data_IF_986640220544
#
_entry.id   IF_986640220544
#
_cell.length_a   1.000
_cell.length_b   1.000
_cell.length_c   1.000
_cell.angle_alpha   90.00
_cell.angle_beta   90.00
_cell.angle_gamma   90.00
#
_symmetry.space_group_name_H-M   'P 1'
#
loop_
_entity.id
_entity.type
_entity.pdbx_description
1 polymer ?
#
# COMPACT_ATOMS: atom_id res chain seq x y z
N UNK A 1 28.41 20.18 2.83
CA UNK A 1 27.58 19.84 1.94
C UNK A 1 28.25 18.49 1.55
N UNK A 2 27.24 16.89 1.69
CA UNK A 2 28.11 15.77 1.16
C UNK A 2 28.37 15.31 0.03
N UNK A 3 29.65 14.86 -0.33
CA UNK A 3 30.02 14.78 -1.83
C UNK A 3 29.60 14.04 -2.62
N UNK A 4 28.67 13.08 -2.47
CA UNK A 4 27.80 12.98 -3.32
C UNK A 4 26.70 13.59 -3.75
N UNK A 5 26.14 14.80 -3.08
CA UNK A 5 25.19 16.14 -3.19
C UNK A 5 26.02 16.98 -4.10
N UNK A 6 26.98 16.90 -3.82
CA UNK A 6 28.37 17.76 -5.12
C UNK A 6 27.90 17.90 -6.16
N UNK A 7 28.87 16.19 -6.59
CA UNK A 7 29.07 15.56 -7.42
C UNK A 7 27.50 15.19 -8.29
N UNK A 8 26.37 14.72 -7.66
CA UNK A 8 25.07 15.06 -8.09
C UNK A 8 25.09 16.16 -8.68
N UNK A 9 24.70 17.81 -8.15
CA UNK A 9 24.63 18.72 -9.19
C UNK A 9 25.36 19.01 -9.41
N UNK A 10 26.34 18.91 -10.02
CA UNK A 10 27.32 19.25 -11.05
C UNK A 10 27.47 18.17 -12.49
N UNK A 11 26.85 16.96 -12.09
CA UNK A 11 26.55 16.31 -12.98
C UNK A 11 25.38 16.52 -13.91
N UNK A 12 24.14 17.15 -12.82
CA UNK A 12 22.98 17.37 -13.29
C UNK A 12 22.93 18.89 -14.10
N UNK A 13 23.73 19.42 -13.96
CA UNK A 13 23.85 20.76 -14.72
C UNK A 13 24.89 20.67 -16.14
N UNK A 14 25.75 19.98 -16.13
CA UNK A 14 26.53 19.46 -17.15
C UNK A 14 25.68 19.08 -18.12
N UNK A 15 24.60 17.93 -17.30
CA UNK A 15 23.95 17.18 -18.58
C UNK A 15 22.78 18.51 -19.27
N UNK A 16 22.75 19.67 -18.88
CA UNK A 16 22.08 20.38 -19.66
C UNK A 16 21.15 20.94 -18.82
N UNK A 17 20.61 19.89 -17.39
CA UNK A 17 19.57 20.64 -16.26
C UNK A 17 18.23 19.90 -16.68
N UNK A 18 17.60 19.51 -15.74
CA UNK A 18 16.51 18.82 -15.70
C UNK A 18 15.62 18.82 -16.83
N UNK A 19 15.19 19.79 -17.78
CA UNK A 19 14.63 19.45 -19.25
C UNK A 19 15.15 19.50 -20.14
N UNK A 20 16.84 19.06 -19.99
CA UNK A 20 17.30 17.75 -20.88
C UNK A 20 17.52 16.74 -20.69
N UNK A 21 17.41 16.06 -19.30
CA UNK A 21 16.93 14.47 -19.32
C UNK A 21 15.73 13.99 -19.52
N UNK A 22 15.73 12.98 -19.92
CA UNK A 22 14.86 11.78 -20.83
C UNK A 22 14.33 10.64 -19.94
N UNK A 23 15.90 10.03 -19.76
CA UNK A 23 15.70 9.18 -18.74
C UNK A 23 16.97 9.07 -17.73
N UNK A 24 16.93 8.71 -16.39
CA UNK A 24 17.58 8.46 -15.11
C UNK A 24 17.61 7.27 -14.92
N UNK A 25 19.41 6.55 -14.90
CA UNK A 25 19.02 5.28 -14.19
C UNK A 25 21.01 5.50 -13.45
N UNK A 26 20.77 3.61 -12.54
CA UNK A 26 22.21 3.49 -12.82
C UNK A 26 21.87 1.77 -12.43
N UNK A 27 23.28 1.73 -12.55
CA UNK A 27 23.60 -0.22 -12.28
C UNK A 27 24.92 -0.18 -11.32
N UNK A 28 25.33 -0.87 -11.26
CA UNK A 28 26.40 -1.37 -9.61
C UNK A 28 27.57 -0.03 -9.62
N UNK A 29 28.05 0.33 -11.02
CA UNK A 29 29.06 1.38 -11.02
C UNK A 29 28.80 2.27 -11.56
N UNK A 30 28.17 2.78 -12.49
CA UNK A 30 27.68 3.92 -13.48
C UNK A 30 26.26 4.43 -12.75
N UNK A 31 26.26 6.05 -13.62
CA UNK A 31 25.44 6.99 -13.47
C UNK A 31 25.09 6.55 -15.12
N UNK A 32 23.49 6.91 -15.43
CA UNK A 32 23.17 6.54 -16.72
C UNK A 32 21.85 7.86 -16.91
N UNK A 33 22.48 8.38 -18.08
CA UNK A 33 21.61 9.51 -18.18
C UNK A 33 21.33 9.46 -19.94
N UNK A 34 20.12 9.68 -20.53
CA UNK A 34 19.71 9.93 -21.72
C UNK A 34 19.05 11.49 -21.84
N UNK A 35 19.51 12.19 -22.80
CA UNK A 35 19.33 13.43 -22.90
C UNK A 35 18.36 13.51 -24.02
N UNK A 36 17.45 14.86 -24.30
CA UNK A 36 16.71 14.99 -25.36
C UNK A 36 17.59 15.93 -26.54
N UNK A 37 18.32 16.86 -25.87
CA UNK A 37 20.00 17.23 -26.49
C UNK A 37 20.95 17.00 -26.70
N UNK A 38 21.81 16.36 -27.32
CA UNK A 38 23.13 16.00 -27.32
C UNK A 38 23.98 17.35 -26.84
N UNK A 39 23.42 18.65 -27.98
CA UNK A 39 24.03 19.67 -28.01
C UNK A 39 24.32 20.43 -26.43
N UNK A 40 23.42 20.40 -25.56
CA UNK A 40 23.55 21.15 -24.12
C UNK A 40 24.22 20.03 -23.19
N UNK A 41 25.12 19.34 -23.53
CA UNK A 41 26.08 18.27 -23.13
C UNK A 41 27.65 19.01 -23.00
N UNK A 42 27.68 19.40 -21.97
CA UNK A 42 28.99 19.76 -21.21
C UNK A 42 30.48 18.73 -21.18
N UNK A 43 30.64 18.32 -21.75
CA UNK A 43 31.06 16.53 -22.05
C UNK A 43 32.51 16.67 -21.47
N UNK A 44 32.94 18.12 -21.81
CA UNK A 44 34.75 18.39 -21.42
C UNK A 44 34.29 18.58 -19.53
N UNK A 45 33.80 19.52 -19.56
CA UNK A 45 33.32 19.41 -17.82
C UNK A 45 32.96 18.27 -17.17
N UNK A 46 32.20 17.04 -17.42
CA UNK A 46 31.62 16.17 -16.73
C UNK A 46 32.67 15.07 -16.79
N UNK A 47 33.70 15.21 -17.79
CA UNK A 47 34.86 14.09 -17.29
C UNK A 47 35.82 14.66 -16.38
N UNK A 48 35.90 15.89 -16.22
CA UNK A 48 36.91 16.36 -15.32
C UNK A 48 36.59 16.30 -14.04
N UNK A 49 35.56 16.11 -13.95
CA UNK A 49 34.68 16.16 -12.38
C UNK A 49 35.17 15.14 -11.52
N UNK A 50 35.66 15.57 -9.89
CA UNK A 50 36.05 15.11 -9.32
C UNK A 50 35.16 14.02 -8.78
N UNK A 51 35.44 12.26 -8.37
CA UNK A 51 34.61 11.53 -8.52
C UNK A 51 33.94 10.74 -9.47
N UNK A 52 34.26 11.55 -11.08
CA UNK A 52 34.31 10.67 -12.25
C UNK A 52 35.04 9.51 -12.75
N UNK A 53 35.16 8.53 -12.69
CA UNK A 53 36.36 7.64 -13.15
C UNK A 53 36.76 7.40 -14.74
N UNK A 54 35.76 7.72 -15.42
CA UNK A 54 35.82 7.69 -16.81
C UNK A 54 34.00 7.61 -17.09
N UNK A 55 33.94 7.88 -18.99
CA UNK A 55 32.66 8.15 -19.67
C UNK A 55 32.56 7.12 -20.39
N UNK A 56 31.19 6.62 -21.02
CA UNK A 56 31.26 6.12 -22.22
C UNK A 56 29.57 6.08 -22.52
N UNK A 57 29.72 6.38 -23.53
CA UNK A 57 28.37 6.65 -24.71
C UNK A 57 27.84 5.19 -24.85
N UNK A 58 26.59 4.48 -25.19
CA UNK A 58 26.12 3.53 -25.32
C UNK A 58 24.24 3.31 -26.23
N UNK A 59 24.70 3.59 -27.31
CA UNK A 59 23.20 4.10 -28.46
C UNK A 59 23.35 5.46 -27.55
N UNK A 60 21.78 5.52 -27.12
CA UNK A 60 21.46 7.12 -26.66
C UNK A 60 21.59 7.37 -25.48
N UNK A 61 22.02 6.24 -24.61
CA UNK A 61 22.75 6.75 -23.37
C UNK A 61 24.30 6.92 -22.93
N UNK A 62 24.13 7.93 -22.09
CA UNK A 62 25.50 8.54 -21.46
C UNK A 62 25.41 7.79 -20.20
N UNK A 63 27.00 7.18 -19.98
CA UNK A 63 27.49 6.46 -18.91
C UNK A 63 28.66 7.14 -18.31
N UNK A 64 28.27 8.04 -16.65
CA UNK A 64 29.52 8.13 -15.78
C UNK A 64 29.73 7.34 -14.78
N UNK A 65 31.12 6.89 -15.35
CA UNK A 65 31.75 5.60 -13.82
C UNK A 65 32.06 6.34 -13.00
N UNK A 66 31.63 6.03 -11.66
CA UNK A 66 31.62 6.86 -10.11
C UNK A 66 31.73 5.22 -9.59
N UNK A 67 31.71 4.65 -9.69
CA UNK A 67 32.39 3.26 -8.70
C UNK A 67 31.25 3.03 -8.09
N UNK A 68 31.62 1.15 -7.52
CA UNK A 68 30.24 0.52 -7.02
C UNK A 68 30.21 1.34 -5.06
N UNK A 69 28.45 0.65 -5.15
CA UNK A 69 28.25 1.86 -3.96
C UNK A 69 27.88 3.10 -4.46
N UNK A 70 28.57 4.53 -5.03
CA UNK A 70 28.17 5.73 -5.39
C UNK A 70 26.96 5.38 -6.57
N UNK A 71 27.28 4.94 -7.52
CA UNK A 71 26.33 5.02 -8.22
C UNK A 71 24.45 5.23 -8.05
N UNK A 72 24.32 4.29 -7.08
CA UNK A 72 22.97 4.34 -7.13
C UNK A 72 22.54 6.08 -5.75
N UNK A 73 23.68 6.19 -5.10
CA UNK A 73 23.48 7.39 -4.04
C UNK A 73 23.26 8.72 -4.88
N UNK A 74 24.44 8.90 -6.10
CA UNK A 74 24.28 9.74 -6.76
C UNK A 74 22.94 9.92 -8.01
N UNK A 75 22.53 8.67 -8.86
CA UNK A 75 20.93 9.29 -8.97
C UNK A 75 20.30 9.57 -7.66
N UNK A 76 20.19 8.62 -6.89
CA UNK A 76 19.04 9.26 -6.23
C UNK A 76 19.06 10.64 -5.72
N UNK A 77 20.38 11.29 -5.07
CA UNK A 77 20.77 12.83 -4.99
C UNK A 77 19.86 13.57 -5.98
N UNK A 78 20.39 13.00 -7.23
CA UNK A 78 19.82 13.35 -8.58
C UNK A 78 18.70 13.66 -8.79
N UNK A 79 17.92 12.42 -8.35
CA UNK A 79 16.56 12.67 -8.55
C UNK A 79 15.63 13.23 -6.87
N UNK A 80 16.79 13.81 -6.12
CA UNK A 80 16.08 14.59 -5.37
C UNK A 80 16.45 15.82 -5.57
N UNK A 81 17.27 16.18 -6.17
CA UNK A 81 17.61 17.46 -6.73
C UNK A 81 16.23 17.94 -7.73
N UNK A 82 16.40 16.87 -8.45
CA UNK A 82 15.17 16.70 -10.06
C UNK A 82 13.78 17.17 -8.93
N UNK A 83 13.77 16.24 -8.34
CA UNK A 83 12.36 16.93 -7.18
C UNK A 83 12.14 18.34 -6.98
N UNK A 84 12.91 19.44 -6.82
CA UNK A 84 12.99 20.57 -6.22
C UNK A 84 13.18 21.46 -6.74
N UNK A 85 13.26 21.05 -8.31
CA UNK A 85 12.80 22.28 -9.56
C UNK A 85 11.77 22.34 -9.67
N UNK A 86 10.65 21.17 -9.67
CA UNK A 86 9.50 20.84 -9.87
C UNK A 86 8.83 21.34 -8.99
N UNK A 87 7.87 22.00 -8.62
CA UNK A 87 6.64 22.89 -7.44
C UNK A 87 6.87 23.02 -6.34
N UNK A 88 6.70 24.04 -6.54
CA UNK A 88 6.49 24.61 -5.27
C UNK A 88 5.24 24.20 -4.14
N UNK A 89 4.34 23.30 -4.93
CA UNK A 89 3.02 22.76 -4.36
C UNK A 89 3.28 21.35 -3.69
N UNK A 90 4.30 20.60 -5.03
CA UNK A 90 4.64 19.19 -3.77
C UNK A 90 5.22 19.20 -2.75
N UNK A 91 6.15 19.89 -2.45
CA UNK A 91 7.13 20.37 -1.13
C UNK A 91 5.87 20.54 -0.30
N UNK A 92 4.82 21.36 -0.35
CA UNK A 92 4.17 21.56 0.98
C UNK A 92 3.11 20.56 1.64
N UNK A 93 2.86 19.70 0.56
CA UNK A 93 2.16 18.76 0.38
C UNK A 93 2.89 17.54 1.52
N UNK A 94 4.06 17.54 1.51
CA UNK A 94 5.63 16.62 2.15
C UNK A 94 5.48 16.98 3.17
N UNK A 95 5.99 18.77 3.21
CA UNK A 95 5.80 19.41 4.66
C UNK A 95 4.76 19.12 5.82
N UNK A 96 3.66 19.22 4.90
CA UNK A 96 2.41 18.83 5.49
C UNK A 96 2.07 17.43 6.11
N UNK A 97 2.44 16.68 5.66
CA UNK A 97 2.55 14.69 5.90
C UNK A 97 3.34 15.18 6.88
N UNK A 98 4.63 15.22 6.86
CA UNK A 98 5.67 15.40 8.12
C UNK A 98 5.25 15.67 9.18
N UNK A 99 4.85 17.22 9.15
CA UNK A 99 4.66 17.69 10.16
C UNK A 99 2.90 16.94 10.88
N UNK A 100 2.17 16.57 10.36
CA UNK A 100 1.16 15.49 10.96
C UNK A 100 1.63 14.45 11.42
N UNK A 101 2.67 13.92 10.85
CA UNK A 101 2.67 12.79 10.97
C UNK A 101 4.11 12.98 12.49
N UNK A 102 4.48 13.49 13.05
CA UNK A 102 5.16 14.25 14.20
C UNK A 102 4.45 14.60 15.22
N UNK A 103 3.14 15.11 14.50
CA UNK A 103 2.13 16.27 15.86
C UNK A 103 0.97 15.01 16.09
N UNK A 104 0.91 13.53 15.11
CA UNK A 104 -0.33 12.85 15.58
C UNK A 104 0.02 11.06 15.59
N UNK A 105 1.44 11.20 15.74
CA UNK A 105 2.33 10.14 15.81
C UNK A 105 1.41 9.04 17.02
N UNK A 106 0.97 7.96 17.03
CA UNK A 106 0.57 7.60 18.49
C UNK A 106 1.52 6.72 18.92
N UNK A 107 1.68 6.60 20.77
CA UNK A 107 2.68 5.31 21.42
C UNK A 107 2.57 4.16 20.73
N UNK A 108 2.22 3.65 20.41
CA UNK A 108 1.92 2.10 19.84
C UNK A 108 2.18 2.22 18.64
N UNK A 109 2.84 3.50 17.82
CA UNK A 109 2.65 2.96 16.34
C UNK A 109 3.87 1.74 15.92
N UNK A 110 4.88 1.60 16.87
CA UNK A 110 6.22 0.72 16.55
C UNK A 110 5.73 -0.72 15.67
N UNK A 111 4.77 -1.56 16.74
CA UNK A 111 4.48 -2.48 16.46
C UNK A 111 3.88 -2.94 14.86
N UNK A 112 2.29 -1.75 15.00
CA UNK A 112 1.65 -1.87 14.10
C UNK A 112 2.48 -1.09 12.82
N UNK A 113 3.64 -0.42 13.03
CA UNK A 113 4.35 -0.03 11.74
C UNK A 113 4.99 -0.94 11.16
N UNK A 114 5.84 -2.20 12.12
CA UNK A 114 6.20 -3.33 11.38
C UNK A 114 5.06 -4.34 11.01
N UNK A 115 4.15 -4.34 11.64
CA UNK A 115 2.66 -4.98 10.71
C UNK A 115 2.78 -4.67 9.37
N UNK A 116 2.40 -3.30 9.42
CA UNK A 116 2.76 -2.33 7.69
C UNK A 116 3.61 -2.63 6.81
N UNK A 117 4.69 -2.87 7.72
CA UNK A 117 5.84 -2.69 6.21
C UNK A 117 5.76 -4.42 5.90
N UNK A 118 5.30 -5.43 6.14
CA UNK A 118 5.28 -6.58 5.52
C UNK A 118 4.67 -6.12 4.46
N UNK A 119 3.10 -5.71 4.96
CA UNK A 119 2.16 -6.06 3.02
C UNK A 119 2.69 -4.05 2.50
N UNK A 120 3.01 -3.57 3.10
CA UNK A 120 3.50 -2.34 1.92
C UNK A 120 3.46 -2.91 0.46
N UNK A 121 4.90 -3.82 0.23
CA UNK A 121 5.47 -4.09 -0.55
C UNK A 121 4.51 -4.95 -1.63
N UNK A 122 3.24 -5.25 -1.08
CA UNK A 122 1.99 -5.95 -1.36
C UNK A 122 1.28 -5.17 -2.30
N UNK A 123 0.99 -4.22 -1.89
CA UNK A 123 -0.16 -3.10 -2.32
C UNK A 123 -0.11 -3.13 -3.76
N UNK A 124 1.42 -3.54 -4.43
CA UNK A 124 1.14 -3.22 -5.86
C UNK A 124 0.50 -4.83 -6.88
N UNK A 125 0.77 -5.83 -6.03
CA UNK A 125 0.28 -6.80 -6.58
C UNK A 125 -1.23 -6.78 -5.99
N UNK A 126 -1.70 -6.42 -5.17
CA UNK A 126 -3.18 -6.40 -4.81
C UNK A 126 -3.64 -5.37 -5.79
N UNK A 127 -3.51 -4.47 -6.47
CA UNK A 127 -3.73 -3.34 -6.90
C UNK A 127 -4.03 -4.06 -8.73
N UNK A 128 -2.85 -4.69 -9.20
CA UNK A 128 -2.94 -5.46 -10.31
C UNK A 128 -4.04 -6.81 -10.21
N UNK A 129 -4.01 -7.09 -9.16
CA UNK A 129 -4.92 -8.79 -9.47
C UNK A 129 -6.33 -7.80 -9.11
N UNK A 130 -6.99 -7.34 -8.27
CA UNK A 130 -8.03 -6.20 -7.88
C UNK A 130 -8.67 -5.42 -9.11
N UNK A 131 -7.85 -5.06 -10.39
CA UNK A 131 -8.25 -4.49 -11.64
C UNK A 131 -8.36 -5.53 -12.02
N UNK A 132 -7.49 -6.71 -12.45
CA UNK A 132 -7.83 -7.73 -13.22
C UNK A 132 -8.98 -8.65 -12.80
N UNK A 133 -9.48 -8.77 -11.69
CA UNK A 133 -10.57 -9.30 -10.92
C UNK A 133 -11.87 -8.30 -11.33
N UNK A 134 -11.68 -7.11 -10.86
CA UNK A 134 -12.89 -6.44 -11.40
C UNK A 134 -13.13 -6.08 -13.01
N UNK A 135 -12.22 -6.07 -13.62
CA UNK A 135 -12.64 -5.99 -15.17
C UNK A 135 -12.78 -7.50 -15.73
N UNK A 136 -12.78 -8.68 -15.05
CA UNK A 136 -13.44 -10.02 -15.36
C UNK A 136 -14.56 -10.26 -14.96
N UNK A 137 -14.91 -9.52 -13.15
CA UNK A 137 -16.80 -9.55 -13.50
C UNK A 137 -17.57 -8.14 -13.99
N UNK A 138 -16.77 -7.51 -14.31
CA UNK A 138 -17.50 -6.80 -16.10
C UNK A 138 -17.00 -7.50 -16.81
N UNK A 139 -16.64 -8.04 -17.56
CA UNK A 139 -16.70 -8.97 -18.28
C UNK A 139 -17.37 -10.33 -18.50
N UNK A 140 -17.95 -10.73 -17.30
CA UNK A 140 -18.86 -11.76 -16.82
C UNK A 140 -20.45 -11.21 -17.04
N UNK A 141 -20.82 -10.30 -17.21
CA UNK A 141 -22.18 -9.61 -16.99
C UNK A 141 -22.32 -9.43 -18.84
N UNK A 142 -23.47 -10.43 -19.07
CA UNK A 142 -24.18 -9.98 -21.00
C UNK A 142 -24.48 -8.62 -20.62
N UNK A 143 -25.57 -8.11 -19.38
CA UNK A 143 -25.90 -6.66 -19.76
C UNK A 143 -24.82 -5.52 -20.31
N UNK A 144 -23.40 -5.82 -20.05
CA UNK A 144 -22.40 -5.11 -19.96
C UNK A 144 -21.67 -5.89 -21.65
N UNK A 145 -21.21 -6.87 -21.05
CA UNK A 145 -20.05 -7.36 -22.42
C UNK A 145 -20.90 -8.64 -23.25
N UNK A 146 -22.34 -8.74 -23.28
CA UNK A 146 -22.99 -9.71 -24.08
C UNK A 146 -22.52 -10.93 -23.55
N UNK A 147 -21.95 -11.66 -24.76
CA UNK A 147 -21.67 -12.99 -25.15
C UNK A 147 -19.73 -13.30 -24.98
N UNK A 148 -19.04 -12.46 -24.28
CA UNK A 148 -18.01 -12.53 -24.80
C UNK A 148 -18.19 -13.53 -23.26
N UNK A 149 -18.38 -13.91 -22.21
CA UNK A 149 -17.98 -14.61 -21.10
C UNK A 149 -18.60 -16.27 -21.31
N UNK A 150 -19.17 -16.31 -22.31
CA UNK A 150 -19.77 -17.62 -23.25
C UNK A 150 -18.45 -17.93 -24.51
N UNK A 151 -18.49 -16.42 -25.11
CA UNK A 151 -17.78 -17.22 -26.10
C UNK A 151 -15.96 -16.80 -26.12
N UNK A 152 -15.80 -16.53 -24.58
CA UNK A 152 -14.28 -16.93 -24.72
C UNK A 152 -14.12 -17.38 -22.98
N UNK A 153 -14.24 -18.27 -22.99
CA UNK A 153 -14.50 -18.86 -21.28
C UNK A 153 -12.57 -19.37 -20.75
N UNK A 154 -11.92 -19.85 -21.75
CA UNK A 154 -10.66 -19.91 -21.31
C UNK A 154 -9.92 -18.49 -21.47
N UNK A 155 -10.00 -17.32 -21.72
CA UNK A 155 -9.36 -16.27 -21.80
C UNK A 155 -9.69 -15.68 -20.18
N UNK A 156 -10.98 -15.95 -19.84
CA UNK A 156 -11.50 -15.53 -18.39
C UNK A 156 -11.05 -16.64 -17.65
N UNK A 157 -11.13 -17.84 -17.83
CA UNK A 157 -9.91 -18.70 -16.74
C UNK A 157 -8.43 -18.13 -16.67
N UNK A 158 -7.67 -17.71 -17.83
CA UNK A 158 -6.76 -16.83 -17.41
C UNK A 158 -6.83 -15.87 -16.24
N UNK A 159 -7.42 -14.84 -17.08
CA UNK A 159 -7.20 -13.41 -16.17
C UNK A 159 -7.36 -13.84 -14.81
N UNK A 160 -8.02 -14.84 -14.35
CA UNK A 160 -9.46 -14.94 -13.28
C UNK A 160 -7.90 -15.61 -12.26
N UNK A 161 -6.88 -16.80 -12.99
CA UNK A 161 -5.49 -16.71 -12.32
C UNK A 161 -4.73 -15.98 -12.68
N UNK A 162 -4.28 -14.91 -13.24
CA UNK A 162 -3.70 -14.16 -13.22
C UNK A 162 -4.22 -12.97 -11.99
N UNK A 163 -5.42 -12.51 -12.11
CA UNK A 163 -6.14 -12.09 -11.08
C UNK A 163 -5.82 -12.59 -9.41
N UNK A 164 -6.01 -14.07 -9.32
CA UNK A 164 -6.75 -15.04 -8.18
C UNK A 164 -4.67 -15.04 -7.88
N UNK A 165 -3.47 -14.65 -8.30
CA UNK A 165 -2.09 -15.22 -7.87
C UNK A 165 -1.62 -14.51 -6.65
N UNK A 166 -1.61 -13.47 -6.43
CA UNK A 166 -1.45 -12.67 -5.25
C UNK A 166 -2.41 -13.54 -3.61
N UNK A 167 -3.41 -14.13 -3.73
CA UNK A 167 -3.61 -14.66 -2.99
C UNK A 167 -3.52 -15.56 -2.88
N UNK A 168 -3.56 -16.71 -3.59
CA UNK A 168 -3.02 -18.11 -3.89
C UNK A 168 -1.22 -18.33 -3.16
N UNK A 169 -0.72 -17.67 -3.25
CA UNK A 169 0.63 -16.84 -2.24
C UNK A 169 0.64 -16.02 -1.22
N UNK A 170 -0.34 -15.38 -0.98
CA UNK A 170 -0.54 -14.48 0.73
C UNK A 170 0.48 -15.21 0.96
N UNK A 171 0.07 -16.03 1.81
CA UNK A 171 0.83 -16.27 3.03
C UNK A 171 2.40 -16.46 2.89
N UNK A 172 3.13 -17.24 1.49
CA UNK A 172 4.61 -17.05 1.09
C UNK A 172 4.90 -15.61 1.10
N UNK A 173 4.23 -14.80 0.75
CA UNK A 173 4.89 -13.33 0.27
C UNK A 173 4.89 -12.76 1.27
N UNK A 174 3.97 -12.75 2.61
CA UNK A 174 3.51 -12.42 3.89
C UNK A 174 5.37 -13.01 4.14
N UNK A 175 5.14 -14.39 4.72
CA UNK A 175 6.48 -14.98 5.40
C UNK A 175 7.55 -14.33 4.81
N UNK A 176 7.88 -13.96 3.68
CA UNK A 176 9.31 -13.37 3.40
C UNK A 176 9.41 -12.19 3.43
N UNK A 177 8.52 -11.49 3.46
CA UNK A 177 8.45 -9.95 3.92
C UNK A 177 8.52 -9.96 5.70
N UNK A 178 7.52 -10.66 6.37
CA UNK A 178 8.26 -10.90 7.57
C UNK A 178 9.09 -11.09 8.25
N UNK A 179 9.92 -11.94 7.26
CA UNK A 179 11.66 -12.43 7.62
C UNK A 179 12.22 -11.19 7.42
N UNK A 180 11.84 -10.48 6.49
CA UNK A 180 12.61 -9.50 6.24
C UNK A 180 12.30 -7.94 7.24
N UNK A 181 10.88 -7.75 7.66
CA UNK A 181 10.98 -7.01 8.79
C UNK A 181 11.41 -7.24 9.47
N UNK A 182 11.61 -8.67 10.59
CA UNK A 182 11.89 -9.10 11.89
C UNK A 182 13.58 -9.22 11.73
N UNK A 183 14.21 -9.21 10.30
CA UNK A 183 15.65 -9.58 10.42
C UNK A 183 16.15 -10.89 10.50
N UNK A 184 15.40 -11.65 9.55
CA UNK A 184 15.68 -13.15 9.63
C UNK A 184 15.91 -13.74 8.19
N UNK A 185 16.25 -14.85 7.90
CA UNK A 185 16.21 -15.20 6.75
C UNK A 185 14.96 -15.10 5.54
N UNK A 186 15.00 -14.78 4.73
CA UNK A 186 13.61 -14.52 3.81
C UNK A 186 13.28 -15.71 3.54
N UNK A 187 14.34 -16.58 2.39
CA UNK A 187 14.23 -17.53 1.59
C UNK A 187 13.32 -19.04 3.43
N UNK A 188 13.45 -18.90 4.23
CA UNK A 188 13.07 -19.14 5.29
C UNK A 188 11.63 -18.85 5.80
N UNK A 189 11.88 -17.34 5.79
CA UNK A 189 10.28 -17.07 5.68
C UNK A 189 8.58 -17.80 5.08
N UNK A 190 9.11 -18.00 3.79
CA UNK A 190 8.75 -18.22 2.66
C UNK A 190 8.86 -20.19 2.50
N UNK A 191 9.61 -20.72 3.04
CA UNK A 191 9.47 -22.04 3.50
C UNK A 191 8.57 -22.06 4.77
N UNK A 192 8.14 -21.50 5.79
CA UNK A 192 7.67 -21.74 7.39
C UNK A 192 6.16 -21.20 6.63
N UNK A 193 5.31 -20.30 5.82
CA UNK A 193 4.72 -20.02 5.19
C UNK A 193 3.94 -21.32 4.31
N UNK A 194 5.15 -22.01 3.35
CA UNK A 194 4.70 -23.11 2.99
C UNK A 194 4.01 -24.24 3.29
N UNK A 195 5.02 -24.47 4.52
CA UNK A 195 4.90 -25.60 5.06
C UNK A 195 3.40 -25.43 5.62
N UNK A 196 2.98 -24.09 6.46
CA UNK A 196 1.53 -23.88 7.07
C UNK A 196 0.73 -24.53 6.40
N UNK A 197 0.82 -23.50 4.52
CA UNK A 197 0.16 -23.50 3.87
C UNK A 197 -0.22 -24.78 2.94
N UNK A 198 0.65 -26.12 3.23
CA UNK A 198 0.77 -27.28 2.27
C UNK A 198 -0.77 -28.18 2.43
N UNK A 199 -0.81 -28.26 1.59
CA UNK A 199 -2.42 -29.29 1.09
C UNK A 199 -2.02 -30.32 2.05
N UNK A 200 -0.93 -30.96 2.20
CA UNK A 200 -0.40 -32.33 2.69
C UNK A 200 -0.89 -32.45 4.17
N UNK A 201 -1.16 -31.74 5.21
CA UNK A 201 -1.49 -31.37 6.59
C UNK A 201 -2.55 -31.73 6.54
N UNK A 202 -3.60 -31.83 5.77
CA UNK A 202 -4.72 -32.24 5.73
C UNK A 202 -4.91 -34.10 6.18
N UNK A 203 -4.17 -34.92 4.97
CA UNK A 203 -3.35 -35.77 5.51
C UNK A 203 -3.27 -36.77 6.66
N UNK A 204 -2.81 -35.59 7.57
CA UNK A 204 -1.95 -35.68 9.39
C UNK A 204 -3.20 -35.64 10.04
N UNK A 205 -3.03 -36.44 11.24
CA UNK A 205 -3.81 -36.44 12.43
C UNK A 205 -3.26 -36.44 13.61
N UNK A 206 -3.50 -35.29 14.27
CA UNK A 206 -2.73 -35.29 15.36
C UNK A 206 -3.46 -34.80 16.94
N UNK A 207 -3.24 -35.67 17.66
CA UNK A 207 -4.21 -35.28 18.92
C UNK A 207 -5.91 -35.46 18.67
N UNK A 208 -6.14 -36.51 17.87
CA UNK A 208 -7.28 -37.31 17.41
C UNK A 208 -8.13 -36.29 16.12
N UNK A 209 -7.73 -34.99 15.80
CA UNK A 209 -7.92 -33.97 15.36
C UNK A 209 -7.28 -33.72 13.68
N UNK A 210 -7.36 -33.76 12.27
CA UNK A 210 -7.17 -33.64 11.02
C UNK A 210 -6.58 -32.18 11.55
N UNK A 211 -5.36 -32.28 10.84
CA UNK A 211 -4.63 -30.29 10.50
C UNK A 211 -5.71 -29.65 9.75
N UNK A 212 -5.43 -28.63 9.91
CA UNK A 212 -6.09 -27.75 8.72
C UNK A 212 -4.95 -27.37 8.27
N UNK A 213 -5.07 -27.40 6.94
CA UNK A 213 -3.83 -26.13 5.91
C UNK A 213 -3.95 -25.01 5.86
N UNK A 214 -3.21 -23.80 6.31
CA UNK A 214 -2.85 -22.56 6.57
C UNK A 214 -4.15 -22.38 7.85
N UNK A 215 -4.54 -23.21 8.81
CA UNK A 215 -5.08 -22.57 9.77
C UNK A 215 -4.65 -21.39 10.46
N UNK A 216 -5.35 -20.04 10.57
CA UNK A 216 -4.88 -18.79 11.38
C UNK A 216 -4.33 -17.87 10.25
N UNK A 217 -4.39 -18.62 8.71
CA UNK A 217 -4.41 -17.72 8.15
C UNK A 217 -3.05 -16.77 8.03
N UNK A 218 -3.16 -15.44 7.41
CA UNK A 218 -1.44 -14.29 7.42
C UNK A 218 -1.38 -14.42 8.95
N UNK A 219 -2.27 -14.40 10.23
CA UNK A 219 -1.64 -14.32 11.29
C UNK A 219 -0.86 -15.22 11.93
N UNK A 220 -1.36 -16.45 11.69
CA UNK A 220 -0.50 -17.64 11.89
C UNK A 220 1.11 -17.53 11.28
N UNK A 221 0.97 -17.10 10.04
CA UNK A 221 2.02 -16.95 9.18
C UNK A 221 3.40 -15.88 10.21
N UNK A 222 2.63 -14.65 10.58
CA UNK A 222 3.21 -13.51 11.24
C UNK A 222 4.11 -14.06 12.61
N UNK A 223 3.34 -14.75 13.53
CA UNK A 223 3.40 -15.23 14.51
C UNK A 223 4.84 -16.28 14.51
N UNK A 224 4.17 -17.41 13.27
CA UNK A 224 5.61 -18.26 13.42
C UNK A 224 6.72 -17.66 12.71
N UNK A 225 6.94 -16.83 11.50
CA UNK A 225 7.73 -15.76 10.82
C UNK A 225 8.89 -15.63 12.21
N UNK A 226 7.89 -14.75 13.23
CA UNK A 226 8.50 -13.63 13.94
C UNK A 226 9.05 -15.00 15.18
N UNK A 227 8.52 -16.17 15.35
CA UNK A 227 9.61 -16.82 16.40
C UNK A 227 10.46 -17.46 15.65
N UNK A 228 10.48 -18.10 14.07
CA UNK A 228 11.62 -18.35 13.55
C UNK A 228 13.08 -17.48 13.00
N UNK A 229 12.62 -15.96 13.10
CA UNK A 229 13.57 -15.17 12.80
C UNK A 229 14.29 -15.12 14.22
N UNK A 230 13.37 -15.24 15.51
CA UNK A 230 14.12 -14.99 16.79
C UNK A 230 15.05 -16.58 17.32
N UNK A 231 14.62 -17.47 16.90
CA UNK A 231 15.03 -18.88 17.02
C UNK A 231 16.40 -18.79 16.05
N UNK A 232 16.39 -18.77 14.82
CA UNK A 232 17.33 -18.37 14.13
C UNK A 232 18.88 -17.69 14.69
N UNK A 233 18.11 -16.42 14.90
CA UNK A 233 19.26 -15.36 15.38
C UNK A 233 20.08 -15.80 16.37
N UNK A 234 19.47 -16.47 17.79
CA UNK A 234 19.84 -16.90 18.67
C UNK A 234 20.69 -18.40 18.68
N UNK A 235 20.62 -18.83 17.75
CA UNK A 235 21.02 -20.13 17.08
C UNK A 235 22.52 -20.04 16.75
N UNK A 236 22.39 -18.97 15.69
CA UNK A 236 23.53 -18.18 15.10
C UNK A 236 24.43 -17.77 15.63
N UNK A 237 24.35 -17.42 17.50
CA UNK A 237 24.92 -16.92 18.16
C UNK A 237 25.10 -17.97 19.32
N UNK A 238 24.78 -19.53 19.22
CA UNK A 238 25.45 -20.31 20.06
C UNK A 238 25.84 -21.32 19.42
N UNK A 239 25.48 -21.79 18.14
CA UNK A 239 26.31 -22.60 17.33
C UNK A 239 27.48 -22.11 16.97
N UNK A 240 28.90 -22.94 16.78
CA UNK A 240 29.77 -22.97 15.95
C UNK A 240 29.89 -22.52 14.57
N UNK A 241 30.53 -21.89 14.38
CA UNK A 241 30.68 -20.93 12.65
C UNK A 241 30.64 -22.39 11.63
N UNK A 242 31.57 -23.52 11.95
CA UNK A 242 31.90 -24.79 10.84
C UNK A 242 30.48 -25.46 10.59
N UNK A 243 29.12 -25.32 11.56
CA UNK A 243 28.07 -26.28 11.81
C UNK A 243 26.83 -25.32 11.72
N UNK A 244 27.00 -24.05 11.79
CA UNK A 244 26.29 -23.32 11.88
C UNK A 244 25.26 -23.14 10.53
N UNK A 245 25.71 -23.32 9.19
CA UNK A 245 25.67 -23.08 8.06
C UNK A 245 24.64 -24.59 7.64
N UNK A 246 24.73 -25.51 8.54
CA UNK A 246 23.95 -26.48 8.38
C UNK A 246 22.37 -26.68 9.66
N UNK A 247 23.12 -26.20 10.48
CA UNK A 247 22.41 -26.98 11.94
C UNK A 247 21.58 -25.84 12.22
N UNK A 248 21.59 -24.36 11.81
CA UNK A 248 20.85 -23.58 12.24
C UNK A 248 19.80 -23.60 11.17
N UNK A 249 19.94 -23.36 10.10
CA UNK A 249 17.82 -23.50 9.14
C UNK A 249 17.61 -24.83 9.72
N UNK A 250 18.25 -26.50 9.91
CA UNK A 250 17.12 -27.77 10.25
C UNK A 250 17.14 -26.81 11.69
N UNK A 251 17.95 -26.94 12.63
CA UNK A 251 16.90 -26.72 13.82
C UNK A 251 16.32 -25.62 13.74
N UNK A 252 16.13 -24.22 13.04
CA UNK A 252 15.02 -23.52 12.84
C UNK A 252 13.88 -24.13 13.11
N UNK A 253 14.06 -24.74 11.53
CA UNK A 253 12.78 -25.30 10.68
C UNK A 253 11.93 -26.62 11.53
N UNK A 254 12.97 -27.22 12.30
CA UNK A 254 12.14 -28.62 12.90
C UNK A 254 11.47 -28.19 14.24
N UNK A 255 12.25 -27.34 14.87
CA UNK A 255 11.64 -26.60 16.36
C UNK A 255 10.29 -25.92 15.60
N UNK A 256 10.13 -24.48 14.73
CA UNK A 256 9.73 -23.61 15.06
C UNK A 256 8.30 -24.24 13.57
N UNK A 257 8.45 -24.86 12.81
CA UNK A 257 7.37 -25.83 12.12
C UNK A 257 6.72 -26.47 13.05
N UNK A 258 7.57 -27.30 14.29
CA UNK A 258 6.27 -28.00 15.32
C UNK A 258 5.56 -26.88 15.75
N UNK A 259 6.20 -26.33 16.34
CA UNK A 259 5.43 -24.99 17.52
C UNK A 259 4.76 -24.73 16.42
N UNK A 260 4.63 -24.52 15.20
CA UNK A 260 3.69 -23.53 14.34
C UNK A 260 2.26 -24.60 14.36
N UNK A 261 2.49 -25.57 14.16
CA UNK A 261 1.85 -26.44 13.93
C UNK A 261 0.29 -26.98 15.40
N UNK A 262 1.16 -27.66 16.17
CA UNK A 262 1.02 -27.31 17.47
C UNK A 262 0.08 -26.34 18.13
N UNK A 263 1.14 -25.24 18.41
CA UNK A 263 0.56 -23.84 18.91
C UNK A 263 0.28 -22.78 18.29
N UNK A 264 0.87 -22.29 17.26
CA UNK A 264 1.11 -21.43 16.85
C UNK A 264 -0.61 -21.01 15.55
N UNK A 265 -0.66 -22.51 15.13
CA UNK A 265 -1.81 -22.10 14.18
C UNK A 265 -2.84 -22.38 14.93
N UNK A 266 -3.15 -22.85 15.70
CA UNK A 266 -4.59 -22.98 16.78
C UNK A 266 -4.82 -21.71 17.17
N UNK A 267 -3.78 -20.93 17.77
CA UNK A 267 -3.45 -19.46 18.51
C UNK A 267 -4.20 -18.51 17.40
N UNK A 268 -3.01 -18.69 16.19
CA UNK A 268 -3.24 -17.48 15.15
C UNK A 268 -5.21 -17.79 14.78
N UNK A 269 -5.30 -19.21 14.83
CA UNK A 269 -6.87 -19.58 13.72
C UNK A 269 -8.06 -18.64 15.34
N UNK A 270 -7.69 -18.78 16.68
CA UNK A 270 -8.34 -18.14 17.62
C UNK A 270 -8.58 -16.75 17.54
N UNK A 271 -7.79 -16.34 17.16
CA UNK A 271 -7.28 -14.80 16.91
C UNK A 271 -8.43 -14.10 15.79
N UNK A 272 -7.50 -15.23 14.07
CA UNK A 272 -8.74 -14.69 13.42
C UNK A 272 -10.03 -14.94 13.26
N UNK A 273 -10.70 -15.90 13.86
CA UNK A 273 -12.15 -16.08 14.25
C UNK A 273 -12.87 -14.91 14.90
N UNK A 274 -11.91 -14.19 16.01
CA UNK A 274 -12.43 -13.52 17.13
C UNK A 274 -12.36 -12.14 16.19
N UNK A 275 -11.23 -12.17 14.99
CA UNK A 275 -11.43 -10.24 14.57
C UNK A 275 -12.72 -10.80 13.79
N UNK A 276 -12.76 -12.00 12.59
CA UNK A 276 -13.80 -12.14 12.08
C UNK A 276 -15.36 -12.14 12.57
N UNK A 277 -15.22 -13.03 13.14
CA UNK A 277 -16.65 -12.77 14.47
C UNK A 277 -17.08 -11.61 15.06
N UNK A 278 -15.79 -10.21 15.41
CA UNK A 278 -15.90 -8.88 15.85
C UNK A 278 -16.33 -8.34 15.02
N UNK A 279 -15.93 -7.94 13.62
CA UNK A 279 -16.33 -7.51 12.38
C UNK A 279 -17.94 -7.66 12.30
N UNK A 280 -18.24 -8.57 12.03
CA UNK A 280 -19.36 -9.53 11.37
C UNK A 280 -20.78 -8.95 12.73
N UNK A 281 -20.19 -8.91 13.92
CA UNK A 281 -20.85 -8.69 15.28
C UNK A 281 -21.33 -7.10 14.79
N UNK A 282 -20.20 -6.16 14.59
CA UNK A 282 -19.95 -4.85 14.32
C UNK A 282 -20.88 -4.42 13.57
N UNK A 283 -21.08 -4.83 12.40
CA UNK A 283 -21.34 -4.74 11.34
C UNK A 283 -23.00 -5.11 11.45
N UNK A 284 -23.66 -6.28 11.83
CA UNK A 284 -24.80 -6.60 11.40
C UNK A 284 -25.51 -6.41 12.80
N UNK A 285 -24.90 -6.01 13.89
CA UNK A 285 -25.69 -5.51 15.02
C UNK A 285 -25.16 -3.72 15.19
N UNK A 286 -23.97 -3.49 14.48
CA UNK A 286 -24.20 -2.27 14.99
C UNK A 286 -24.44 -1.02 13.57
N UNK A 287 -24.86 -1.69 12.55
CA UNK A 287 -26.10 -1.47 11.32
C UNK A 287 -25.10 0.29 11.22
N UNK A 288 -26.02 1.25 10.40
CA UNK A 288 -25.54 2.59 10.35
C UNK A 288 -24.46 2.90 11.46
N UNK A 289 -24.49 2.96 13.03
CA UNK A 289 -23.81 3.42 13.98
C UNK A 289 -22.11 2.88 13.58
N UNK A 290 -22.01 1.85 13.56
CA UNK A 290 -20.79 1.59 13.26
C UNK A 290 -19.87 1.47 11.92
N UNK A 291 -20.81 1.96 11.34
CA UNK A 291 -20.36 2.31 9.84
C UNK A 291 -19.85 3.72 9.74
N UNK A 292 -20.52 4.66 10.59
CA UNK A 292 -20.06 6.05 10.63
C UNK A 292 -19.14 5.96 11.34
N UNK A 293 -19.41 5.70 12.56
CA UNK A 293 -17.54 6.02 13.69
C UNK A 293 -16.64 5.09 12.45
N UNK A 294 -16.52 4.30 12.00
CA UNK A 294 -15.33 3.36 11.33
C UNK A 294 -15.22 4.19 10.17
N UNK A 295 -16.19 4.40 9.48
CA UNK A 295 -15.38 5.81 8.24
C UNK A 295 -14.92 7.20 8.60
N UNK A 296 -16.00 7.67 10.00
CA UNK A 296 -15.69 8.65 10.22
C UNK A 296 -14.32 9.05 11.04
N UNK A 297 -14.08 8.28 11.87
CA UNK A 297 -12.53 7.81 12.68
C UNK A 297 -11.41 7.84 11.71
N UNK A 298 -11.71 7.27 10.16
CA UNK A 298 -10.83 6.77 9.47
C UNK A 298 -9.92 7.70 9.35
N UNK A 299 -10.07 8.70 8.96
CA UNK A 299 -9.23 10.22 8.60
C UNK A 299 -8.04 10.34 9.89
N UNK A 300 -8.25 10.78 10.76
CA UNK A 300 -7.68 10.77 11.86
C UNK A 300 -6.45 9.96 11.93
N UNK A 301 -7.43 7.81 12.31
CA UNK A 301 -6.66 7.38 11.84
C UNK A 301 -5.56 7.03 11.10
N UNK A 302 -5.40 7.95 9.39
CA UNK A 302 -4.97 7.84 8.63
C UNK A 302 -3.85 8.97 8.95
N UNK A 303 -4.06 9.63 9.66
CA UNK A 303 -2.91 10.63 10.10
C UNK A 303 -1.93 10.32 10.95
N UNK A 304 -2.49 9.41 11.70
CA UNK A 304 -2.01 8.43 12.90
C UNK A 304 -0.66 7.39 12.37
N UNK A 305 -1.18 6.93 10.89
CA UNK A 305 -0.24 5.93 10.32
C UNK A 305 -0.85 4.94 10.42
N UNK A 306 -1.87 4.42 11.69
CA UNK A 306 -2.02 3.41 12.09
C UNK A 306 -3.48 2.20 11.35
N UNK A 307 -3.54 2.89 10.46
CA UNK A 307 -4.40 2.24 9.48
C UNK A 307 -3.89 1.58 8.57
N UNK A 308 -2.72 1.59 8.45
CA UNK A 308 -1.78 0.62 7.67
C UNK A 308 -1.89 -1.19 8.61
N UNK A 309 -2.01 -0.15 10.43
CA UNK A 309 -2.30 -2.26 11.26
C UNK A 309 -3.53 -2.74 10.76
N UNK A 310 -4.50 -2.06 9.75
CA UNK A 310 -5.76 -2.80 9.67
C UNK A 310 -5.61 -3.89 8.57
N UNK A 311 -4.61 -3.88 7.61
CA UNK A 311 -4.26 -4.87 6.79
C UNK A 311 -4.13 -6.34 6.92
N UNK A 312 -3.82 -6.64 7.88
CA UNK A 312 -3.84 -8.33 8.34
C UNK A 312 -5.31 -8.50 8.51
N UNK A 313 -5.80 -7.46 8.73
CA UNK A 313 -7.97 -7.91 9.28
C UNK A 313 -8.12 -8.21 8.12
N UNK A 314 -8.20 -7.01 6.68
CA UNK A 314 -8.75 -6.84 5.99
C UNK A 314 -7.88 -8.34 4.73
N UNK A 315 -7.00 -9.20 4.98
CA UNK A 315 -6.74 -10.03 4.84
C UNK A 315 -7.16 -11.22 5.30
N UNK A 316 -7.13 -11.51 6.87
CA UNK A 316 -8.53 -12.27 7.06
C UNK A 316 -9.60 -12.34 6.93
N UNK A 317 -10.29 -11.20 6.59
CA UNK A 317 -11.84 -11.18 6.43
C UNK A 317 -11.79 -11.55 4.80
N UNK A 318 -10.99 -12.07 3.88
CA UNK A 318 -10.86 -12.36 2.58
C UNK A 318 -10.22 -13.65 2.75
N UNK A 319 -9.30 -14.36 3.80
CA UNK A 319 -9.22 -15.99 4.02
C UNK A 319 -10.28 -16.54 4.18
N UNK A 320 -11.30 -15.99 5.48
CA UNK A 320 -12.35 -16.41 6.27
C UNK A 320 -13.65 -16.53 5.82
N UNK A 321 -14.55 -15.67 5.05
CA UNK A 321 -15.04 -15.49 4.99
C UNK A 321 -15.38 -15.12 3.24
N UNK A 322 -13.85 -15.15 1.96
CA UNK A 322 -13.88 -14.94 0.36
C UNK A 322 -14.85 -13.05 0.56
N UNK A 323 -14.94 -12.47 1.24
CA UNK A 323 -15.29 -11.15 0.89
C UNK A 323 -14.68 -10.00 2.24
N UNK A 324 -14.61 -8.96 1.98
CA UNK A 324 -13.91 -7.98 2.79
C UNK A 324 -15.03 -6.65 3.24
N UNK A 325 -16.01 -6.76 3.90
CA UNK A 325 -17.27 -5.66 4.40
C UNK A 325 -16.42 -4.30 4.86
N UNK A 326 -15.57 -4.58 5.90
CA UNK A 326 -14.58 -3.53 6.25
C UNK A 326 -14.22 -2.11 4.96
N UNK A 327 -13.26 -2.92 4.08
CA UNK A 327 -12.94 -1.79 3.32
C UNK A 327 -13.90 -1.06 2.43
N UNK A 328 -15.09 -1.37 1.90
CA UNK A 328 -15.93 -0.23 1.38
C UNK A 328 -16.31 0.98 2.23
N UNK A 329 -16.44 -0.10 3.86
CA UNK A 329 -16.68 1.22 4.56
C UNK A 329 -16.01 2.30 4.89
N UNK A 330 -14.51 1.98 5.31
CA UNK A 330 -13.47 3.17 5.36
C UNK A 330 -13.30 3.53 3.95
N UNK A 331 -13.64 2.77 3.13
CA UNK A 331 -12.85 4.07 1.78
C UNK A 331 -14.08 4.85 1.67
N UNK A 332 -15.40 5.07 2.12
CA UNK A 332 -15.98 6.51 2.52
C UNK A 332 -15.29 7.83 2.93
N UNK A 333 -14.64 7.27 3.84
CA UNK A 333 -13.37 8.31 4.49
C UNK A 333 -13.08 9.34 3.38
N UNK A 334 -12.13 8.95 2.41
CA UNK A 334 -11.78 9.09 1.24
C UNK A 334 -12.58 9.78 0.30
N UNK A 335 -13.56 9.62 0.07
CA UNK A 335 -14.56 9.66 -0.57
C UNK A 335 -15.25 11.26 -0.14
N UNK A 336 -15.42 11.42 1.05
CA UNK A 336 -15.70 12.33 1.88
C UNK A 336 -14.93 13.49 1.76
N UNK A 337 -13.89 13.35 1.87
CA UNK A 337 -12.27 14.16 1.12
C UNK A 337 -12.16 14.46 -0.27
N UNK A 338 -13.20 14.23 -0.91
CA UNK A 338 -13.56 14.60 -2.46
C UNK A 338 -14.59 15.40 -2.45
N UNK A 339 -15.95 15.12 -1.33
CA UNK A 339 -16.68 16.10 -1.42
C UNK A 339 -15.98 17.45 -0.61
N UNK A 340 -15.43 17.57 0.56
CA UNK A 340 -14.80 18.37 1.26
C UNK A 340 -14.09 19.19 0.26
N UNK A 341 -12.94 18.65 -0.65
CA UNK A 341 -12.50 19.74 -1.09
C UNK A 341 -13.26 20.12 -2.36
N UNK A 342 -13.88 19.02 -2.76
CA UNK A 342 -15.12 20.10 -3.78
C UNK A 342 -15.74 21.63 -3.14
N UNK A 343 -15.96 21.61 -1.99
CA UNK A 343 -16.73 22.86 -1.34
C UNK A 343 -15.64 23.38 -1.20
N UNK A 344 -14.48 22.88 -0.90
CA UNK A 344 -13.25 24.41 -0.73
C UNK A 344 -12.91 25.03 -1.73
N UNK A 345 -12.73 23.90 -3.59
CA UNK A 345 -12.68 24.56 -4.42
C UNK A 345 -13.82 25.74 -5.01
N UNK A 346 -14.92 25.24 -4.67
CA UNK A 346 -15.62 26.15 -5.53
C UNK A 346 -16.00 27.68 -4.29
N UNK A 347 -15.49 27.35 -3.14
CA UNK A 347 -15.46 28.53 -1.83
C UNK A 347 -14.26 29.46 -1.97
N UNK A 348 -13.11 28.99 -1.98
CA UNK A 348 -11.62 29.72 -1.91
C UNK A 348 -11.53 30.54 -3.24
N UNK A 349 -10.82 32.11 -2.57
CA UNK A 349 -10.29 32.37 -3.61
C UNK A 349 -9.35 32.45 -3.95
N UNK A 350 -8.35 31.91 -3.34
CA UNK A 350 -7.00 31.53 -3.44
C UNK A 350 -6.66 30.32 -4.36
N UNK A 351 -5.84 31.40 -5.02
CA UNK A 351 -5.24 30.94 -6.84
C UNK A 351 -4.77 29.50 -7.15
N UNK A 352 -3.55 29.46 -5.80
CA UNK A 352 -2.66 28.77 -5.28
C UNK A 352 -3.44 27.70 -4.78
N UNK A 353 -4.43 27.83 -3.78
CA UNK A 353 -5.37 26.40 -3.45
C UNK A 353 -6.21 25.81 -4.74
N UNK A 354 -6.99 26.69 -5.60
CA UNK A 354 -7.23 26.07 -6.69
C UNK A 354 -6.45 25.28 -7.26
N UNK A 355 -5.45 25.76 -7.51
CA UNK A 355 -4.40 24.92 -8.59
C UNK A 355 -4.44 23.40 -7.84
N UNK A 356 -4.20 23.74 -6.20
CA UNK A 356 -3.50 22.40 -5.34
C UNK A 356 -4.78 21.13 -5.76
N UNK A 357 -5.97 22.16 -5.78
CA UNK A 357 -7.52 21.44 -5.32
C UNK A 357 -7.60 20.77 -6.72
N UNK A 358 -7.13 21.46 -7.97
CA UNK A 358 -7.38 20.91 -9.49
C UNK A 358 -6.44 19.43 -9.82
N UNK A 359 -5.35 19.87 -8.90
CA UNK A 359 -4.17 18.57 -9.20
C UNK A 359 -4.76 17.32 -8.39
N UNK A 360 -5.29 17.26 -7.21
CA UNK A 360 -5.71 16.34 -6.00
C UNK A 360 -7.12 15.87 -6.57
N UNK A 361 -7.64 16.59 -6.99
CA UNK A 361 -9.34 15.90 -7.11
C UNK A 361 -9.50 14.38 -7.84
N UNK A 362 -8.69 14.36 -8.78
CA UNK A 362 -8.99 13.52 -9.89
C UNK A 362 -8.22 12.30 -9.10
N UNK A 363 -7.21 12.47 -8.40
CA UNK A 363 -6.16 11.32 -8.18
C UNK A 363 -7.22 10.96 -6.77
N UNK A 364 -8.01 11.99 -5.87
CA UNK A 364 -8.73 11.40 -4.66
C UNK A 364 -9.73 10.85 -5.21
N UNK A 365 -10.74 11.34 -6.15
CA UNK A 365 -12.17 10.05 -7.39
C UNK A 365 -11.25 8.76 -7.26
N UNK A 366 -9.64 8.42 -7.67
CA UNK A 366 -9.66 7.22 -7.80
C UNK A 366 -8.64 6.60 -6.61
N UNK A 367 -9.15 6.96 -5.14
CA UNK A 367 -9.36 6.47 -4.09
C UNK A 367 -7.63 6.72 -3.73
N UNK A 368 -6.43 8.14 -4.24
CA UNK A 368 -5.67 8.26 -3.47
C UNK A 368 -6.00 9.16 -2.73
N UNK A 369 -6.04 9.57 -1.63
CA UNK A 369 -6.74 10.49 -0.58
C UNK A 369 -5.51 11.42 -0.34
N UNK A 370 -3.94 11.24 -0.07
CA UNK A 370 -3.20 11.43 0.54
C UNK A 370 -2.88 13.00 0.17
N UNK A 371 -3.03 13.80 -1.62
CA UNK A 371 -2.94 14.82 -1.88
C UNK A 371 -4.14 15.94 -0.89
N UNK A 372 -5.13 14.96 -1.24
CA UNK A 372 -6.54 15.70 -0.44
C UNK A 372 -6.50 16.26 0.83
N UNK A 373 -6.06 15.52 1.64
CA UNK A 373 -5.82 15.58 2.95
C UNK A 373 -4.63 16.65 3.32
N UNK A 374 -3.50 16.53 3.52
CA UNK A 374 -2.01 17.28 3.54
C UNK A 374 -2.17 18.45 2.75
N UNK A 375 -3.09 18.46 1.45
CA UNK A 375 -3.07 19.41 -0.02
C UNK A 375 -4.18 20.21 0.69
N UNK A 376 -5.23 19.99 1.61
CA UNK A 376 -6.51 20.48 1.02
C UNK A 376 -7.26 20.89 2.63
N UNK A 377 -7.44 19.59 2.77
CA UNK A 377 -8.54 19.69 4.06
C UNK A 377 -7.95 19.92 5.70
N UNK A 378 -6.89 19.05 5.36
CA UNK A 378 -5.92 19.58 7.24
C UNK A 378 -5.14 20.43 6.98
N UNK A 379 -4.69 20.89 6.19
CA UNK A 379 -3.76 22.51 6.58
C UNK A 379 -5.58 23.78 6.92
N UNK A 380 -6.72 23.05 6.44
CA UNK A 380 -7.40 24.43 6.60
C UNK A 380 -8.46 23.85 8.04
N UNK A 381 -8.44 22.77 8.70
CA UNK A 381 -8.75 22.17 9.64
C UNK A 381 -10.12 21.74 9.96
N UNK A 382 -11.20 22.36 9.08
CA UNK A 382 -12.60 22.41 9.23
C UNK A 382 -12.93 21.55 8.27
N UNK A 383 -12.41 22.12 6.87
CA UNK A 383 -12.62 20.85 5.76
C UNK A 383 -12.75 19.52 6.58
N UNK A 384 -11.27 19.26 7.35
CA UNK A 384 -10.79 17.97 7.55
C UNK A 384 -11.65 17.39 8.02
N UNK A 385 -12.82 18.47 9.00
CA UNK A 385 -13.82 17.66 9.78
C UNK A 385 -15.29 17.36 8.87
N UNK A 386 -15.39 18.42 7.89
CA UNK A 386 -16.10 18.01 6.99
C UNK A 386 -16.27 16.80 6.59
N UNK A 387 -15.29 16.54 5.37
CA UNK A 387 -14.61 14.97 5.50
C UNK A 387 -15.00 13.59 6.05
N UNK A 388 -14.60 14.20 7.31
CA UNK A 388 -14.70 13.01 8.08
C UNK A 388 -16.74 12.97 8.32
N UNK A 389 -17.18 14.28 8.57
CA UNK A 389 -18.48 13.34 9.04
C UNK A 389 -19.23 13.30 7.51
N UNK A 390 -19.00 13.71 5.88
CA UNK A 390 -18.81 13.11 5.22
C UNK A 390 -18.79 11.31 4.87
N UNK A 391 -17.75 11.29 5.32
CA UNK A 391 -17.60 9.75 5.59
C UNK A 391 -18.07 8.76 5.98
N UNK A 392 -18.72 9.41 7.79
CA UNK A 392 -19.75 8.78 8.94
C UNK A 392 -21.42 8.85 8.07
N UNK A 393 -21.47 9.30 7.45
CA UNK A 393 -22.70 9.48 6.14
C UNK A 393 -22.37 8.38 5.40
N UNK A 394 -22.03 8.49 4.24
CA UNK A 394 -21.18 6.78 3.76
C UNK A 394 -21.05 5.97 4.05
N UNK A 395 -20.02 5.93 5.51
CA UNK A 395 -19.94 4.63 5.85
C UNK A 395 -20.81 3.65 6.23
N UNK A 396 -21.89 4.66 6.83
CA UNK A 396 -23.07 4.60 7.61
C UNK A 396 -24.28 3.65 6.62
N UNK A 397 -24.38 4.06 5.35
CA UNK A 397 -25.20 3.32 4.50
C UNK A 397 -24.52 2.33 3.75
N UNK A 398 -23.33 2.47 3.68
CA UNK A 398 -22.36 1.35 2.80
C UNK A 398 -22.68 0.11 4.39
N UNK A 399 -22.62 0.11 5.13
CA UNK A 399 -22.54 -0.45 5.99
C UNK A 399 -24.15 -1.00 6.29
N UNK A 400 -24.89 -0.23 6.53
CA UNK A 400 -25.77 -0.96 6.59
C UNK A 400 -26.69 -1.56 5.33
N UNK A 401 -26.25 -1.75 4.16
CA UNK A 401 -26.66 -1.99 2.84
C UNK A 401 -25.99 -3.51 2.83
N UNK A 402 -25.09 -3.68 3.49
CA UNK A 402 -23.66 -4.51 3.55
C UNK A 402 -23.20 -4.64 2.17
N UNK A 403 -22.66 -3.94 2.00
CA UNK A 403 -21.70 -3.97 0.74
C UNK A 403 -20.60 -4.07 0.98
N UNK A 404 -19.69 -5.21 0.75
CA UNK A 404 -18.60 -5.68 0.45
C UNK A 404 -17.70 -5.89 -0.79
N UNK A 405 -16.54 -6.24 -0.59
CA UNK A 405 -15.50 -6.45 -2.11
C UNK A 405 -14.78 -7.74 -1.78
N UNK A 406 -14.67 -8.49 -3.09
CA UNK A 406 -13.67 -9.76 -3.35
C UNK A 406 -12.57 -9.19 -2.93
N UNK A 407 -11.71 -8.01 -2.75
CA UNK A 407 -10.19 -7.70 -2.94
C UNK A 407 -9.98 -7.40 -1.17
N UNK A 408 -8.48 -7.62 -0.94
CA UNK A 408 -8.40 -7.79 0.48
C UNK A 408 -7.84 -6.01 0.79
N UNK A 409 -7.09 -5.24 -0.13
CA UNK A 409 -6.90 -3.59 -0.03
C UNK A 409 -6.29 -3.22 -1.73
N UNK A 410 -6.05 -1.87 -1.52
CA UNK A 410 -5.31 -1.60 -2.25
C UNK A 410 -5.92 -0.61 -3.83
N UNK A 411 -6.60 -1.12 -3.73
CA UNK A 411 -7.93 -0.04 -4.72
C UNK A 411 -9.30 0.51 -3.92
N UNK A 412 -9.14 1.75 -3.68
CA UNK A 412 -10.35 2.50 -3.03
C UNK A 412 -10.87 3.27 -4.36
N UNK A 413 -11.66 4.43 -3.83
CA UNK A 413 -12.88 5.37 -4.03
C UNK A 413 -13.86 4.94 -5.07
N UNK A 414 -13.23 5.85 -6.24
CA UNK A 414 -14.48 4.78 -7.64
C UNK A 414 -13.91 3.94 -8.44
N UNK A 415 -12.55 3.14 -8.17
CA UNK A 415 -11.98 2.16 -8.94
C UNK A 415 -12.52 0.96 -8.21
N UNK A 416 -12.92 0.83 -6.48
CA UNK A 416 -13.44 -0.11 -5.90
C UNK A 416 -14.66 -0.45 -6.65
N UNK A 417 -15.35 0.09 -6.90
CA UNK A 417 -16.59 -0.36 -7.75
C UNK A 417 -16.61 -1.75 -8.33
N UNK A 418 -15.85 -1.87 -9.38
CA UNK A 418 -15.11 -3.08 -9.91
C UNK A 418 -15.34 -4.18 -9.45
N UNK A 419 -14.85 -4.05 -7.70
CA UNK A 419 -14.68 -5.47 -6.86
C UNK A 419 -15.92 -5.63 -6.04
N UNK A 420 -16.73 -4.63 -6.07
CA UNK A 420 -17.75 -5.11 -5.07
C UNK A 420 -18.54 -6.12 -5.54
N UNK A 421 -18.94 -7.05 -4.57
CA UNK A 421 -19.78 -8.25 -4.77
C UNK A 421 -20.84 -8.01 -5.19
N UNK A 422 -21.07 -9.05 -6.50
CA UNK A 422 -22.31 -9.17 -7.60
C UNK A 422 -23.58 -8.52 -6.53
N UNK A 423 -24.58 -7.98 -7.46
CA UNK A 423 -25.72 -7.27 -6.75
C UNK A 423 -25.63 -6.37 -6.19
N UNK A 424 -24.28 -5.72 -5.53
CA UNK A 424 -24.19 -4.44 -4.53
C UNK A 424 -23.56 -3.25 -4.95
N UNK A 425 -23.65 -3.24 -6.23
CA UNK A 425 -22.39 -2.45 -6.74
C UNK A 425 -22.93 -0.70 -7.37
N UNK A 426 -24.47 -0.96 -7.57
CA UNK A 426 -25.30 0.05 -7.43
C UNK A 426 -25.13 0.84 -6.33
N UNK A 427 -25.55 -0.48 -4.64
CA UNK A 427 -25.36 0.58 -3.42
C UNK A 427 -24.35 1.05 -3.32
N UNK A 428 -22.85 0.99 -3.88
CA UNK A 428 -21.96 1.24 -3.69
C UNK A 428 -21.99 2.90 -4.16
N UNK A 429 -22.16 2.30 -5.67
CA UNK A 429 -22.20 4.11 -6.37
C UNK A 429 -22.87 5.00 -5.56
N UNK A 430 -24.48 4.80 -5.59
CA UNK A 430 -25.14 5.69 -4.62
C UNK A 430 -24.15 6.01 -3.25
N UNK A 431 -23.62 4.87 -2.27
CA UNK A 431 -22.85 5.55 -1.40
C UNK A 431 -21.99 6.20 -1.41
N UNK A 432 -21.29 6.40 -3.03
CA UNK A 432 -20.28 7.45 -3.31
C UNK A 432 -20.51 8.61 -3.50
N UNK A 433 -21.83 8.35 -4.49
CA UNK A 433 -22.43 10.36 -4.86
C UNK A 433 -22.59 10.86 -3.61
N UNK A 434 -23.99 9.63 -2.43
CA UNK A 434 -24.02 10.44 -1.29
C UNK A 434 -23.20 10.85 0.07
N UNK A 435 -21.88 10.15 -0.17
CA UNK A 435 -20.77 10.59 0.44
C UNK A 435 -19.98 11.88 0.08
N UNK A 436 -20.15 12.17 -1.33
CA UNK A 436 -19.22 12.88 -1.90
C UNK A 436 -20.32 14.67 -1.20
N UNK A 437 -21.57 14.14 -1.46
CA UNK A 437 -22.93 15.52 -1.27
C UNK A 437 -22.27 15.44 0.24
N UNK A 438 -22.43 14.94 0.65
CA UNK A 438 -22.81 14.91 2.68
C UNK A 438 -21.37 15.75 2.56
N UNK A 439 -20.16 15.27 2.30
CA UNK A 439 -18.60 15.69 2.86
C UNK A 439 -18.43 17.36 2.28
N UNK A 440 -19.21 17.21 1.22
CA UNK A 440 -19.87 18.91 0.39
C UNK A 440 -20.27 19.44 1.43
N UNK A 441 -21.85 19.34 2.23
CA UNK A 441 -22.64 19.98 2.33
C UNK A 441 -22.25 20.00 4.00
N UNK A 442 -21.79 19.20 4.50
CA UNK A 442 -20.72 19.76 6.25
C UNK A 442 -19.57 21.03 5.72
N UNK A 443 -18.69 20.83 4.54
CA UNK A 443 -17.96 21.52 4.56
C UNK A 443 -18.36 22.86 4.46
N UNK A 444 -19.15 22.69 3.48
CA UNK A 444 -19.91 24.26 2.47
C UNK A 444 -20.35 25.44 4.18
N UNK A 445 -20.72 24.38 4.42
CA UNK A 445 -21.65 24.81 6.42
C UNK A 445 -20.98 25.08 7.18
N UNK A 446 -19.65 24.71 7.41
CA UNK A 446 -18.65 24.84 8.36
C UNK A 446 -17.72 25.88 8.16
N UNK A 447 -17.64 26.43 6.90
CA UNK A 447 -16.54 27.01 6.30
C UNK A 447 -15.09 27.02 6.53
N UNK A 448 -14.49 27.46 6.27
CA UNK A 448 -12.74 27.90 6.78
C UNK A 448 -12.36 28.84 6.29
N UNK A 449 -10.98 29.15 7.04
CA UNK A 449 -10.37 30.36 6.89
C UNK A 449 -9.85 30.36 5.61
N UNK A 450 -10.03 30.86 4.65
CA UNK A 450 -9.24 31.44 3.46
C UNK A 450 -8.49 31.19 3.20
N UNK A 451 -6.94 30.96 3.04
CA UNK A 451 -5.48 31.83 2.89
C UNK A 451 -5.44 32.74 2.26
N UNK A 452 -4.70 33.63 2.65
CA UNK A 452 -4.50 34.83 1.81
C UNK A 452 -3.35 34.94 0.98
N UNK A 453 -3.56 35.55 -0.26
CA UNK A 453 -2.81 35.14 -1.58
C UNK A 453 -1.40 35.14 -1.64
#
# INVERSE_FOLDING_TARGET
>A
MDKTNLLASQILQGVGGEGNISKLENCMTRVRVEVHDDARLDLTRLKTLEGIKGYLKQGDQHQFIVGPGAAAKVVDAMRTLLRTTDAPVQNDIARNKASAKAKYSAPMSGALRKLADVFIPLIPAFIASGLIMGIINLLKRPDIAGSIATDFPNILGLLAIFGGAVFAIMNILVGVNAARVFGGSQAMGGVMAGILSSPALAQITLFGETLQPGRGGVIAVLLVVALMCWLEKRLRNLLPESVELILNPLITTLITATLAIVILQPIGGFISDGIAHGVNIAIDKGGLLVGAVLAGAFLPLVLSGLHQGLVPIHVELIQAHGSNPLLPILAMAGVGQVGAAMAVYMKTRNARLKKVIKGALPVGILGIGEPLIFGVTLPLGRPFIGACLGGAVGGALICYWKVATVITFGISGLPLALTIISGKVMLYLAGLVITVLAGFIFTWLMGFNDPEE
#
